data_IF_269864343351
#
_entry.id   IF_269864343351
#
_cell.length_a   1.000
_cell.length_b   1.000
_cell.length_c   1.000
_cell.angle_alpha   90.00
_cell.angle_beta   90.00
_cell.angle_gamma   90.00
#
_symmetry.space_group_name_H-M   'P 1'
#
loop_
_entity.id
_entity.type
_entity.pdbx_description
1 polymer ?
#
# COMPACT_ATOMS: atom_id res chain seq x y z
N UNK A 1 -18.49 22.54 33.62
CA UNK A 1 -18.16 22.21 32.27
C UNK A 1 -17.65 22.42 31.57
N UNK A 2 -16.53 22.65 30.59
CA UNK A 2 -16.25 23.47 29.78
C UNK A 2 -17.05 23.41 28.49
N UNK A 3 -16.76 24.55 27.83
CA UNK A 3 -17.13 25.46 26.53
C UNK A 3 -16.53 24.12 25.26
N UNK A 4 -17.59 22.95 24.69
CA UNK A 4 -17.49 22.04 24.07
C UNK A 4 -16.56 23.01 22.67
N UNK A 5 -17.12 24.25 22.56
CA UNK A 5 -17.10 24.76 21.31
C UNK A 5 -15.42 25.37 21.67
N UNK A 6 -14.96 25.45 22.44
CA UNK A 6 -13.25 25.96 22.54
C UNK A 6 -12.36 25.09 22.32
N UNK A 7 -12.72 23.60 23.17
CA UNK A 7 -11.98 22.99 23.25
C UNK A 7 -12.24 22.04 22.28
N UNK A 8 -12.72 21.93 20.76
CA UNK A 8 -12.47 21.28 19.82
C UNK A 8 -11.76 22.39 18.63
N UNK A 9 -11.65 23.51 18.70
CA UNK A 9 -11.06 23.88 18.00
C UNK A 9 -9.55 24.33 18.71
N UNK A 10 -9.53 24.09 19.99
CA UNK A 10 -8.29 23.99 20.28
C UNK A 10 -7.60 22.12 20.12
N UNK A 11 -7.97 21.54 19.86
CA UNK A 11 -7.49 20.09 19.71
C UNK A 11 -6.62 20.10 18.25
N UNK A 12 -5.68 18.97 18.63
CA UNK A 12 -4.81 19.05 17.73
C UNK A 12 -6.01 17.40 17.16
N UNK A 13 -6.16 17.48 15.49
CA UNK A 13 -6.74 16.44 15.07
C UNK A 13 -6.01 15.48 13.81
N UNK A 14 -5.90 14.70 14.31
CA UNK A 14 -5.38 13.62 12.94
C UNK A 14 -6.12 13.47 12.33
N UNK A 15 -5.72 13.70 10.95
CA UNK A 15 -6.37 13.71 9.71
C UNK A 15 -6.53 12.44 8.94
N UNK A 16 -5.39 11.63 9.11
CA UNK A 16 -5.21 10.62 8.11
C UNK A 16 -3.78 9.58 8.52
N UNK A 17 -3.77 8.66 7.42
CA UNK A 17 -2.47 7.42 7.58
C UNK A 17 -1.69 7.70 6.23
N UNK A 18 -0.40 7.61 6.39
CA UNK A 18 -0.26 7.05 4.74
C UNK A 18 0.88 6.09 5.44
N UNK A 19 1.22 4.94 4.54
CA UNK A 19 2.41 3.69 4.68
C UNK A 19 3.30 4.74 3.67
N UNK A 20 4.71 3.94 4.49
CA UNK A 20 6.07 4.43 4.11
C UNK A 20 6.33 3.00 3.44
N UNK A 21 6.88 2.64 2.24
CA UNK A 21 7.85 1.88 1.94
C UNK A 21 9.02 2.41 1.10
N UNK A 22 9.92 1.36 1.62
CA UNK A 22 11.32 1.72 1.45
C UNK A 22 11.93 0.69 0.14
N UNK A 23 12.61 1.62 -0.63
CA UNK A 23 12.32 0.82 -2.17
C UNK A 23 14.32 1.06 -2.33
N UNK A 24 15.11 0.29 -3.01
CA UNK A 24 15.97 0.06 -3.29
C UNK A 24 16.83 0.86 -4.81
N UNK A 25 15.57 0.88 -5.75
CA UNK A 25 15.42 1.06 -7.07
C UNK A 25 14.38 2.59 -7.32
N UNK A 26 14.54 3.51 -7.03
CA UNK A 26 12.92 4.32 -7.18
C UNK A 26 12.11 4.47 -8.51
N UNK A 27 13.36 4.53 -9.82
CA UNK A 27 12.33 4.46 -10.75
C UNK A 27 11.87 3.41 -11.19
N UNK A 28 12.40 2.09 -11.02
CA UNK A 28 11.77 0.85 -10.83
C UNK A 28 10.57 0.73 -9.86
N UNK A 29 10.26 1.29 -8.51
CA UNK A 29 9.50 1.48 -7.97
C UNK A 29 8.44 2.17 -8.63
N UNK A 30 8.50 3.27 -8.83
CA UNK A 30 7.58 3.96 -9.63
C UNK A 30 6.45 3.85 -10.75
N UNK A 31 7.88 2.76 -11.58
CA UNK A 31 7.24 1.67 -12.68
C UNK A 31 6.14 1.01 -12.27
N UNK A 32 6.13 0.23 -11.26
CA UNK A 32 5.73 -1.06 -10.85
C UNK A 32 4.39 -0.17 -10.26
N UNK A 33 4.71 0.55 -9.16
CA UNK A 33 2.81 1.27 -8.83
C UNK A 33 2.64 2.09 -9.66
N UNK A 34 2.63 2.65 -10.67
CA UNK A 34 1.85 3.56 -11.48
C UNK A 34 1.43 2.30 -12.41
N UNK A 35 2.49 1.36 -13.29
CA UNK A 35 2.42 0.95 -14.69
C UNK A 35 1.47 -0.33 -14.29
N UNK A 36 1.78 -1.13 -13.43
CA UNK A 36 1.24 -2.58 -12.89
C UNK A 36 0.26 -1.98 -11.55
N UNK A 37 0.33 -1.40 -10.52
CA UNK A 37 -1.00 -1.15 -10.01
C UNK A 37 -1.81 0.24 -9.90
N UNK A 38 -1.20 1.03 -10.92
CA UNK A 38 -2.81 1.47 -11.33
C UNK A 38 -2.25 2.78 -10.67
N UNK A 39 -1.31 3.36 -9.64
CA UNK A 39 -1.55 4.36 -9.05
C UNK A 39 -0.97 5.55 -9.84
N UNK A 40 -1.11 6.69 -9.23
CA UNK A 40 -0.77 8.24 -10.16
C UNK A 40 0.55 9.16 -9.53
N UNK A 41 1.31 9.50 -9.52
CA UNK A 41 2.74 10.00 -9.11
C UNK A 41 1.52 11.20 -8.48
N UNK A 42 1.57 11.38 -7.27
CA UNK A 42 1.28 12.92 -6.46
C UNK A 42 2.52 14.21 -6.72
N UNK A 43 3.82 13.59 -6.07
CA UNK A 43 4.83 14.16 -6.42
C UNK A 43 5.93 13.57 -6.27
N UNK A 44 7.25 13.59 -6.48
CA UNK A 44 8.52 13.41 -6.43
C UNK A 44 9.36 14.44 -5.93
N UNK A 45 10.66 13.81 -4.69
CA UNK A 45 11.63 15.02 -4.89
C UNK A 45 12.90 14.85 -4.85
N UNK A 46 13.61 15.41 -4.77
CA UNK A 46 15.41 15.11 -4.92
C UNK A 46 15.70 14.78 -6.24
N UNK A 47 17.01 15.26 -6.49
CA UNK A 47 17.59 15.36 -8.28
C UNK A 47 19.04 14.24 -7.75
N UNK A 48 18.79 13.48 -8.22
CA UNK A 48 17.38 12.39 -8.91
C UNK A 48 16.53 12.48 -7.14
N UNK A 49 15.26 12.05 -8.09
CA UNK A 49 14.35 11.61 -7.58
C UNK A 49 14.42 10.43 -5.88
N UNK A 50 14.37 10.71 -4.92
CA UNK A 50 14.84 9.85 -3.56
C UNK A 50 13.83 9.70 -3.14
N UNK A 51 12.21 10.51 -3.13
CA UNK A 51 11.15 10.02 -2.04
C UNK A 51 9.89 10.65 -3.24
N UNK A 52 8.95 10.11 -3.16
CA UNK A 52 7.76 10.21 -3.72
C UNK A 52 6.37 9.53 -2.83
N UNK A 53 5.17 10.38 -3.50
CA UNK A 53 3.84 9.89 -3.18
C UNK A 53 3.01 9.21 -4.58
N UNK A 54 2.31 8.47 -4.28
CA UNK A 54 1.70 8.17 -5.57
C UNK A 54 0.72 7.71 -4.66
N UNK A 55 -0.49 7.83 -5.46
CA UNK A 55 -1.93 7.65 -4.97
C UNK A 55 -2.66 6.82 -5.95
N UNK A 56 -3.86 5.98 -5.65
CA UNK A 56 -5.05 5.77 -6.37
C UNK A 56 -6.51 5.77 -5.44
N UNK A 57 -7.07 6.25 -6.04
CA UNK A 57 -8.71 6.64 -5.20
C UNK A 57 -8.33 7.03 -3.96
N UNK A 58 -8.53 6.32 -2.98
CA UNK A 58 -8.38 7.05 -1.34
C UNK A 58 -6.99 6.55 -0.54
N UNK A 59 -5.99 5.53 -1.11
CA UNK A 59 -5.15 4.66 -0.91
C UNK A 59 -3.84 6.15 -1.20
N UNK A 60 -2.80 6.21 -0.45
CA UNK A 60 -1.75 6.83 -0.60
C UNK A 60 -0.45 6.20 -0.17
N UNK A 61 0.47 6.53 -0.39
CA UNK A 61 1.37 5.70 -0.42
C UNK A 61 2.87 6.67 -0.77
N UNK A 62 3.69 6.35 0.23
CA UNK A 62 4.94 7.15 0.18
C UNK A 62 5.83 6.12 -0.46
N UNK A 63 6.66 6.33 -1.38
CA UNK A 63 7.94 5.70 -1.83
C UNK A 63 9.11 6.47 -1.09
N UNK A 64 10.01 5.76 -0.38
CA UNK A 64 11.61 6.34 -0.49
C UNK A 64 12.83 5.42 -0.47
N UNK A 65 13.78 6.22 -1.06
CA UNK A 65 14.53 5.37 -1.57
C UNK A 65 15.26 5.13 -0.50
N UNK A 66 16.21 4.11 -0.67
CA UNK A 66 17.36 3.35 0.51
C UNK A 66 18.28 2.86 -0.42
N UNK A 67 19.58 3.02 -0.18
CA UNK A 67 20.63 2.77 -1.18
C UNK A 67 21.47 1.60 -1.18
N UNK A 68 20.34 0.66 -0.64
CA UNK A 68 21.17 -1.29 -0.17
C UNK A 68 19.69 -1.89 0.47
N UNK A 69 19.73 -3.39 -0.01
CA UNK A 69 18.54 -4.09 -0.30
C UNK A 69 17.69 -3.63 1.69
N UNK A 70 16.53 -3.68 1.58
CA UNK A 70 15.87 -3.07 2.83
C UNK A 70 15.20 -4.09 3.74
N UNK A 71 15.08 -5.47 3.30
CA UNK A 71 14.80 -6.54 3.96
C UNK A 71 15.96 -8.25 3.72
N UNK A 72 16.25 -8.66 5.16
CA UNK A 72 17.38 -9.07 4.97
C UNK A 72 16.60 -10.55 5.51
N UNK A 73 17.09 -11.90 4.53
CA UNK A 73 16.24 -13.04 5.12
C UNK A 73 15.49 -13.26 4.25
N UNK A 74 14.38 -14.49 4.84
CA UNK A 74 13.53 -14.74 4.53
C UNK A 74 12.12 -13.98 5.79
N UNK A 75 12.39 -13.58 6.72
CA UNK A 75 11.67 -13.67 7.39
C UNK A 75 10.16 -12.50 7.57
N UNK A 76 10.29 -11.64 6.75
CA UNK A 76 9.12 -10.95 6.11
C UNK A 76 8.01 -11.61 5.23
N UNK A 77 8.78 -12.70 4.42
CA UNK A 77 7.48 -13.33 3.81
C UNK A 77 7.06 -14.65 4.33
N UNK A 78 8.23 -15.12 5.19
CA UNK A 78 7.83 -16.37 6.32
C UNK A 78 6.67 -16.15 7.67
N UNK A 79 6.98 -14.81 7.80
CA UNK A 79 5.83 -13.68 8.70
C UNK A 79 4.95 -13.12 8.51
N UNK A 80 4.74 -13.09 7.37
CA UNK A 80 3.84 -12.35 6.35
C UNK A 80 3.63 -11.08 6.59
N UNK A 81 5.16 -10.01 7.15
CA UNK A 81 4.87 -8.71 7.29
C UNK A 81 4.63 -7.64 6.35
N UNK A 82 3.66 -6.99 7.19
CA UNK A 82 3.14 -6.18 5.81
C UNK A 82 3.62 -4.73 5.62
N UNK A 83 3.93 -4.60 4.49
CA UNK A 83 4.23 -2.98 4.45
C UNK A 83 3.09 -1.91 4.79
N UNK A 84 1.71 -2.69 4.19
CA UNK A 84 0.87 -1.64 3.99
C UNK A 84 -0.50 -2.40 3.54
N UNK A 85 -1.62 -1.86 4.07
CA UNK A 85 -3.17 -2.80 4.52
C UNK A 85 -4.01 -1.85 3.48
N UNK A 86 -4.07 -1.94 2.19
CA UNK A 86 -5.53 -0.84 1.56
C UNK A 86 -6.87 -2.06 1.82
N UNK A 87 -7.71 -1.06 1.65
CA UNK A 87 -8.81 -1.15 2.05
C UNK A 87 -9.83 -1.40 0.63
N UNK A 88 -10.98 -2.38 0.30
CA UNK A 88 -11.59 -2.02 -0.53
C UNK A 88 -13.57 -2.05 0.10
N UNK A 89 -13.86 -1.54 -0.49
CA UNK A 89 -15.41 -2.19 -0.15
C UNK A 89 -16.20 -3.19 -0.16
N UNK A 90 -15.79 -4.00 -0.91
CA UNK A 90 -16.72 -5.06 -1.36
C UNK A 90 -15.56 -6.27 -1.91
N UNK A 91 -16.15 -7.60 -1.23
CA UNK A 91 -15.61 -8.98 -2.19
C UNK A 91 -15.33 -8.80 -3.68
N UNK A 92 -16.25 -8.07 -4.31
CA UNK A 92 -16.45 -8.00 -5.51
C UNK A 92 -15.56 -7.20 -6.12
N UNK A 93 -15.49 -6.01 -5.69
CA UNK A 93 -14.14 -5.19 -6.17
C UNK A 93 -12.56 -5.92 -5.56
N UNK A 94 -12.58 -6.51 -4.74
CA UNK A 94 -11.24 -7.48 -4.21
C UNK A 94 -11.25 -8.43 -5.63
N UNK A 95 -12.45 -8.87 -5.98
CA UNK A 95 -12.10 -10.03 -6.84
C UNK A 95 -11.47 -8.91 -8.62
N UNK A 96 -12.22 -8.14 -8.61
CA UNK A 96 -11.97 -7.42 -10.07
C UNK A 96 -10.40 -6.90 -10.05
N UNK A 97 -10.02 -6.34 -8.68
CA UNK A 97 -8.78 -5.88 -8.68
C UNK A 97 -7.81 -6.94 -9.21
N UNK A 98 -7.99 -8.00 -7.76
CA UNK A 98 -7.33 -8.98 -8.58
C UNK A 98 -7.07 -9.40 -9.58
N UNK A 99 -7.97 -9.28 -10.65
CA UNK A 99 -7.97 -9.35 -12.20
C UNK A 99 -7.35 -8.73 -13.01
N UNK A 100 -7.28 -7.95 -12.29
CA UNK A 100 -6.66 -6.28 -12.86
C UNK A 100 -5.30 -6.49 -13.02
N UNK A 101 -4.52 -6.89 -12.05
CA UNK A 101 -3.46 -7.06 -11.60
C UNK A 101 -2.25 -8.24 -11.73
N UNK A 102 -3.59 -8.99 -11.92
CA UNK A 102 -3.36 -10.63 -13.13
C UNK A 102 -2.89 -10.36 -14.06
N UNK A 103 -3.60 -9.50 -14.70
CA UNK A 103 -3.56 -9.44 -16.47
C UNK A 103 -2.37 -8.57 -16.46
N UNK A 104 -2.15 -7.46 -15.77
CA UNK A 104 -0.73 -6.92 -15.22
C UNK A 104 0.74 -7.35 -15.17
N UNK A 105 0.66 -8.54 -14.69
CA UNK A 105 1.80 -9.33 -14.75
C UNK A 105 2.46 -8.99 -13.12
N UNK A 106 1.46 -8.78 -12.13
CA UNK A 106 2.21 -8.27 -11.31
C UNK A 106 1.90 -9.66 -9.91
N UNK A 107 3.29 -10.29 -9.03
CA UNK A 107 3.64 -11.08 -8.50
C UNK A 107 2.75 -11.05 -7.38
N UNK A 108 2.01 -12.26 -6.72
CA UNK A 108 1.63 -12.42 -5.56
C UNK A 108 2.41 -13.08 -4.41
N UNK A 109 1.65 -12.47 -3.59
CA UNK A 109 2.48 -13.26 -2.18
C UNK A 109 1.57 -14.48 -1.43
N UNK A 110 0.31 -14.08 -2.13
CA UNK A 110 -1.12 -14.46 -1.53
C UNK A 110 -2.23 -14.37 -2.53
N UNK A 111 -2.35 -15.45 -3.10
CA UNK A 111 -3.50 -15.32 -4.27
C UNK A 111 -4.76 -14.99 -3.46
N UNK A 112 -5.60 -14.43 -4.55
CA UNK A 112 -7.35 -14.24 -3.61
C UNK A 112 -7.56 -15.54 -3.24
N UNK A 113 -7.93 -14.95 -1.98
CA UNK A 113 -8.61 -16.34 -0.96
C UNK A 113 -9.34 -15.38 -0.12
N UNK A 114 -10.36 -16.19 0.77
CA UNK A 114 -11.51 -15.53 1.50
C UNK A 114 -11.18 -16.43 3.20
N UNK A 115 -10.64 -15.23 3.93
CA UNK A 115 -10.08 -15.77 5.15
C UNK A 115 -10.79 -16.14 6.26
N UNK A 116 -10.72 -17.04 6.94
CA UNK A 116 -11.41 -17.36 8.59
C UNK A 116 -12.55 -16.66 8.56
N UNK A 117 -11.95 -15.30 8.92
CA UNK A 117 -12.78 -14.53 9.67
C UNK A 117 -13.77 -13.59 8.28
N UNK A 118 -14.02 -14.18 7.42
CA UNK A 118 -14.83 -13.61 6.14
C UNK A 118 -14.21 -12.73 5.20
N UNK A 119 -13.14 -12.08 5.16
CA UNK A 119 -12.33 -11.01 4.19
C UNK A 119 -11.85 -11.71 3.41
N UNK A 120 -12.29 -11.11 2.42
CA UNK A 120 -11.49 -11.11 0.75
C UNK A 120 -10.29 -10.80 1.03
N UNK A 121 -9.12 -11.41 0.69
CA UNK A 121 -7.87 -10.52 0.10
C UNK A 121 -7.22 -11.03 -0.84
N UNK A 122 -5.95 -10.57 -1.06
CA UNK A 122 -5.16 -11.04 -1.81
C UNK A 122 -3.46 -10.39 -1.53
N UNK A 123 -2.27 -10.54 -1.21
CA UNK A 123 -1.12 -9.79 -1.43
C UNK A 123 -0.25 -9.91 -2.31
N UNK A 124 0.43 -8.47 -2.91
CA UNK A 124 1.02 -8.21 -3.60
C UNK A 124 2.74 -8.39 -3.45
N UNK A 125 3.21 -8.60 -4.19
CA UNK A 125 4.84 -8.65 -4.10
C UNK A 125 5.66 -7.31 -4.16
N UNK A 126 5.72 -5.99 -4.25
CA UNK A 126 6.46 -5.50 -5.10
C UNK A 126 8.45 -5.77 -5.38
N UNK A 127 8.76 -4.82 -6.67
CA UNK A 127 10.13 -5.50 -6.48
C UNK A 127 11.47 -5.40 -5.28
N UNK A 128 10.58 -4.95 -4.24
CA UNK A 128 12.37 -5.11 -3.33
C UNK A 128 11.59 -5.95 -2.26
N UNK A 129 10.50 -6.68 -2.28
CA UNK A 129 9.69 -7.13 -1.19
C UNK A 129 9.02 -6.53 -0.36
N UNK A 130 8.60 -6.11 -0.50
CA UNK A 130 7.37 -5.44 0.53
C UNK A 130 5.75 -6.23 0.15
N UNK A 131 5.00 -6.06 1.22
CA UNK A 131 4.24 -7.15 0.95
C UNK A 131 2.80 -6.35 1.12
N UNK A 132 2.40 -5.98 -0.07
CA UNK A 132 0.81 -5.23 0.03
C UNK A 132 -0.44 -6.20 0.35
N UNK A 133 -0.93 -5.54 1.32
CA UNK A 133 -2.68 -6.60 1.49
C UNK A 133 -3.74 -5.70 0.53
N UNK A 134 -4.08 -6.55 -0.06
CA UNK A 134 -5.88 -5.78 -0.42
C UNK A 134 -6.45 -6.27 0.27
N UNK A 135 -7.60 -6.12 0.44
CA UNK A 135 -9.06 -6.34 1.49
C UNK A 135 -10.12 -5.49 1.42
N UNK A 136 -11.51 -6.70 1.36
CA UNK A 136 -12.48 -5.88 1.47
C UNK A 136 -13.43 -7.09 2.48
N UNK A 137 -14.61 -6.35 2.59
CA UNK A 137 -15.92 -7.43 3.52
C UNK A 137 -16.11 -8.88 2.55
N UNK A 138 -16.30 -9.77 3.66
CA UNK A 138 -16.66 -11.16 2.29
C UNK A 138 -18.21 -11.09 2.24
N UNK A 139 -18.71 -11.79 1.80
CA UNK A 139 -20.06 -11.53 1.09
C UNK A 139 -20.88 -12.37 2.39
#
# INVERSE_FOLDING_TARGET
MSDPAVRPAARAILTGVEAVLYVSDFAAALAFFTRKLGFSVDFTYGEPPFYGVVDRDGARLCLRLVGEPVFVGDIRRREELLSAALTLDSAAAVDLLFLEYEAAGVGFHQKLKTQPWGARTFIVLDPDGNLILFAGPGD
#
